data_IF_616728746695
#
_entry.id   IF_616728746695
#
_cell.length_a   1.000
_cell.length_b   1.000
_cell.length_c   1.000
_cell.angle_alpha   90.00
_cell.angle_beta   90.00
_cell.angle_gamma   90.00
#
_symmetry.space_group_name_H-M   'P 1'
#
loop_
_entity.id
_entity.type
_entity.pdbx_description
1 polymer ?
#
# COMPACT_ATOMS: atom_id res chain seq x y z
N UNK A 1 -19.01 -17.68 8.46
CA UNK A 1 -17.54 -16.59 9.43
C UNK A 1 -17.48 -15.31 8.28
N UNK A 2 -16.96 -14.23 8.29
CA UNK A 2 -17.18 -13.15 7.81
C UNK A 2 -15.93 -13.40 6.98
N UNK A 3 -16.21 -13.50 5.91
CA UNK A 3 -15.17 -13.86 4.89
C UNK A 3 -14.19 -12.30 5.05
N UNK A 4 -13.40 -12.50 4.82
CA UNK A 4 -11.92 -12.04 4.62
C UNK A 4 -11.32 -12.13 3.67
N UNK A 5 -10.58 -10.80 3.52
CA UNK A 5 -9.61 -11.21 1.97
C UNK A 5 -8.25 -11.91 2.37
N UNK A 6 -7.94 -12.32 3.56
CA UNK A 6 -6.46 -13.13 3.94
C UNK A 6 -6.35 -14.34 3.22
N UNK A 7 -4.88 -15.02 3.03
CA UNK A 7 -4.70 -16.15 2.50
C UNK A 7 -5.17 -17.43 3.17
N UNK A 8 -5.38 -17.02 4.44
CA UNK A 8 -6.15 -18.22 5.33
C UNK A 8 -7.07 -18.55 4.89
N UNK A 9 -8.27 -17.36 4.97
CA UNK A 9 -9.62 -17.70 4.80
C UNK A 9 -9.70 -18.16 2.64
N UNK A 10 -8.52 -17.70 2.37
CA UNK A 10 -8.73 -18.19 0.92
C UNK A 10 -8.57 -19.79 0.75
N UNK A 11 -7.50 -20.54 1.53
CA UNK A 11 -7.46 -21.41 1.50
C UNK A 11 -8.13 -22.27 2.27
N UNK A 12 -9.31 -22.27 2.96
CA UNK A 12 -10.42 -22.54 3.62
C UNK A 12 -11.75 -22.79 2.30
N UNK A 13 -11.54 -21.70 1.38
CA UNK A 13 -12.48 -21.38 0.47
C UNK A 13 -12.28 -22.76 -0.49
N UNK A 14 -10.66 -23.25 -0.80
CA UNK A 14 -10.43 -24.04 -1.76
C UNK A 14 -10.81 -25.24 -1.16
N UNK A 15 -10.39 -25.35 -0.01
CA UNK A 15 -11.05 -26.89 0.37
C UNK A 15 -12.68 -26.96 0.42
N UNK A 16 -13.24 -26.20 0.77
CA UNK A 16 -15.41 -26.05 0.70
C UNK A 16 -15.13 -26.65 -0.67
N UNK A 17 -14.61 -25.80 -1.65
CA UNK A 17 -14.66 -26.32 -3.01
C UNK A 17 -14.47 -27.47 -3.59
N UNK A 18 -14.03 -28.14 -2.58
CA UNK A 18 -12.84 -29.41 -3.21
C UNK A 18 -12.23 -28.92 -4.76
N UNK A 19 -11.32 -28.23 -4.28
CA UNK A 19 -10.10 -27.75 -5.56
C UNK A 19 -9.49 -28.87 -5.70
N UNK A 20 -8.65 -29.32 -6.82
CA UNK A 20 -7.97 -30.15 -7.22
C UNK A 20 -6.62 -30.60 -6.36
N UNK A 21 -6.96 -31.55 -5.29
CA UNK A 21 -6.00 -31.87 -4.68
C UNK A 21 -4.54 -32.22 -4.95
N UNK A 22 -4.14 -32.77 -6.28
CA UNK A 22 -3.20 -33.10 -7.32
C UNK A 22 -2.24 -31.58 -7.70
N UNK A 23 -3.07 -30.30 -7.26
CA UNK A 23 -2.39 -28.98 -7.22
C UNK A 23 -0.90 -28.96 -6.54
N UNK A 24 0.36 -28.90 -6.56
CA UNK A 24 1.14 -29.13 -6.28
C UNK A 24 1.57 -28.00 -5.28
N UNK A 25 0.84 -27.10 -5.42
CA UNK A 25 0.59 -25.26 -4.09
C UNK A 25 -0.19 -25.66 -3.17
N UNK A 26 -1.63 -26.48 -3.45
CA UNK A 26 -2.13 -26.98 -2.14
C UNK A 26 -1.59 -27.96 -1.62
N UNK A 27 -0.68 -28.88 -1.99
CA UNK A 27 -0.24 -29.63 -0.89
C UNK A 27 1.02 -29.11 -0.45
N UNK A 28 1.68 -28.19 -1.29
CA UNK A 28 2.34 -27.68 0.26
C UNK A 28 2.09 -26.73 1.00
N UNK A 29 0.72 -26.27 1.04
CA UNK A 29 -0.13 -25.29 1.85
C UNK A 29 -0.82 -26.25 2.92
N UNK A 30 -0.62 -27.54 2.87
CA UNK A 30 -1.69 -28.13 3.52
C UNK A 30 -0.24 -29.14 4.35
N UNK A 31 0.68 -29.30 3.77
CA UNK A 31 2.28 -29.52 4.62
C UNK A 31 2.60 -28.77 5.69
N UNK A 32 2.92 -27.29 5.20
CA UNK A 32 3.45 -26.22 6.33
C UNK A 32 2.57 -26.02 6.82
N UNK A 33 1.01 -26.26 6.79
CA UNK A 33 -0.32 -26.12 8.11
C UNK A 33 0.00 -27.21 8.79
N UNK A 34 0.36 -28.40 8.55
CA UNK A 34 0.36 -29.75 9.24
C UNK A 34 1.48 -29.41 10.04
N UNK A 35 2.46 -29.07 9.64
CA UNK A 35 4.20 -28.31 10.36
C UNK A 35 3.96 -27.10 11.49
N UNK A 36 2.78 -26.72 11.08
CA UNK A 36 2.73 -25.24 11.91
C UNK A 36 3.53 -24.52 11.59
N UNK A 37 4.23 -24.22 10.33
CA UNK A 37 5.22 -23.58 9.72
C UNK A 37 3.80 -21.97 10.04
N UNK A 38 5.04 -20.49 9.99
CA UNK A 38 4.47 -19.56 9.94
C UNK A 38 4.62 -19.42 8.27
N UNK A 39 3.46 -18.54 7.96
CA UNK A 39 3.43 -18.06 6.33
C UNK A 39 2.59 -19.60 5.71
N UNK A 40 2.21 -20.30 6.07
CA UNK A 40 1.39 -21.58 5.09
C UNK A 40 0.87 -21.57 4.50
N UNK A 41 -0.52 -20.22 4.74
CA UNK A 41 -1.11 -19.72 4.37
C UNK A 41 -0.78 -18.78 2.44
N UNK A 42 0.45 -18.47 2.76
CA UNK A 42 0.93 -17.78 1.64
C UNK A 42 1.23 -18.33 0.74
N UNK A 43 0.34 -17.97 -0.32
CA UNK A 43 1.00 -18.37 -1.66
C UNK A 43 2.08 -18.17 -2.61
N UNK A 44 2.33 -16.59 -2.58
CA UNK A 44 3.52 -16.32 -3.37
C UNK A 44 4.60 -16.81 -2.09
N UNK A 45 4.72 -16.89 -0.34
CA UNK A 45 5.27 -17.62 -0.23
C UNK A 45 5.71 -19.02 -0.56
N UNK A 46 4.82 -19.28 -0.47
CA UNK A 46 4.86 -20.91 -1.34
C UNK A 46 5.20 -21.21 -2.45
N UNK A 47 4.86 -20.41 -3.29
CA UNK A 47 5.54 -20.43 -5.04
C UNK A 47 6.77 -20.40 -5.11
N UNK A 48 7.49 -19.05 -4.08
CA UNK A 48 8.66 -18.67 -3.78
C UNK A 48 9.83 -19.99 -3.65
N UNK A 49 9.61 -20.54 -2.60
CA UNK A 49 9.87 -21.38 -1.43
C UNK A 49 10.13 -22.78 -2.48
N UNK A 50 8.87 -23.42 -3.31
CA UNK A 50 9.15 -24.11 -4.43
C UNK A 50 10.10 -24.23 -5.77
N UNK A 51 9.88 -22.81 -6.00
CA UNK A 51 11.00 -22.27 -7.00
C UNK A 51 12.04 -22.19 -6.77
N UNK A 52 12.89 -21.69 -5.35
CA UNK A 52 14.15 -21.94 -4.87
C UNK A 52 14.30 -23.42 -4.92
N UNK A 53 14.05 -24.10 -4.60
CA UNK A 53 13.90 -25.41 -3.92
C UNK A 53 14.05 -26.82 -5.52
N UNK A 54 13.68 -26.10 -6.44
CA UNK A 54 13.76 -26.90 -7.90
C UNK A 54 12.73 -27.80 -7.38
N UNK A 55 12.04 -27.94 -6.73
CA UNK A 55 10.63 -29.20 -6.08
C UNK A 55 9.70 -29.34 -7.61
N UNK A 56 9.24 -28.29 -8.14
CA UNK A 56 8.59 -28.34 -9.77
C UNK A 56 9.10 -27.18 -10.41
N UNK A 57 9.01 -27.99 -11.55
CA UNK A 57 9.43 -26.95 -12.84
C UNK A 57 8.32 -25.61 -13.29
N UNK A 58 9.14 -24.94 -13.59
CA UNK A 58 9.16 -23.51 -13.17
C UNK A 58 7.58 -23.44 -13.98
N UNK A 59 7.29 -24.07 -15.43
CA UNK A 59 5.88 -24.10 -15.94
C UNK A 59 5.26 -24.46 -15.57
N UNK A 60 4.88 -26.04 -14.71
CA UNK A 60 4.17 -26.70 -13.87
C UNK A 60 3.77 -25.62 -13.12
N UNK A 61 4.21 -25.15 -12.40
CA UNK A 61 4.60 -24.56 -11.18
C UNK A 61 3.51 -23.17 -11.53
N UNK A 62 3.92 -22.95 -12.86
CA UNK A 62 2.52 -21.37 -13.74
C UNK A 62 1.22 -21.69 -14.10
N UNK A 63 1.20 -23.30 -14.39
CA UNK A 63 0.60 -23.76 -15.00
C UNK A 63 -0.89 -24.04 -13.61
N UNK A 64 -0.10 -24.06 -12.43
CA UNK A 64 -0.68 -24.90 -11.24
C UNK A 64 -0.89 -23.75 -10.30
N UNK A 65 -0.43 -21.90 -10.94
CA UNK A 65 -0.72 -20.84 -10.48
C UNK A 65 -1.63 -20.13 -10.65
N UNK A 66 -2.03 -20.38 -12.20
CA UNK A 66 -3.22 -20.27 -13.23
C UNK A 66 -4.32 -20.46 -12.25
N UNK A 67 -4.59 -21.90 -12.32
CA UNK A 67 -5.71 -22.26 -11.50
C UNK A 67 -5.82 -21.79 -10.03
N UNK A 68 -4.78 -21.10 -9.33
CA UNK A 68 -5.24 -20.87 -8.18
C UNK A 68 -5.39 -19.24 -8.37
N UNK A 69 -5.35 -18.76 -9.21
CA UNK A 69 -5.76 -17.07 -9.46
C UNK A 69 -7.67 -17.42 -10.08
N UNK A 70 -7.34 -18.08 -10.74
CA UNK A 70 -9.15 -18.03 -11.25
C UNK A 70 -10.11 -18.72 -10.20
N UNK A 71 -9.38 -19.52 -8.86
CA UNK A 71 -10.17 -19.72 -7.65
C UNK A 71 -10.24 -18.35 -6.75
N UNK A 72 -9.24 -17.53 -6.50
CA UNK A 72 -8.50 -16.33 -6.05
C UNK A 72 -9.80 -15.43 -6.56
N UNK A 73 -10.03 -15.06 -7.73
CA UNK A 73 -10.94 -14.13 -8.46
C UNK A 73 -12.40 -14.47 -7.95
N UNK A 74 -12.68 -15.63 -8.17
CA UNK A 74 -14.23 -15.91 -7.35
C UNK A 74 -14.40 -15.86 -5.82
N UNK A 75 -13.13 -16.23 -4.77
CA UNK A 75 -13.51 -15.59 -3.54
C UNK A 75 -13.15 -14.60 -3.60
N UNK A 76 -13.14 -13.62 -4.47
CA UNK A 76 -12.71 -12.15 -4.03
C UNK A 76 -14.06 -11.30 -4.21
N UNK A 77 -14.62 -12.06 -5.35
CA UNK A 77 -16.12 -11.58 -5.70
C UNK A 77 -17.17 -11.88 -4.00
N UNK A 78 -17.00 -12.64 -3.60
CA UNK A 78 -17.70 -13.52 -2.67
C UNK A 78 -17.27 -12.53 -1.33
N UNK A 79 -15.88 -12.09 -1.35
CA UNK A 79 -15.27 -11.40 0.30
C UNK A 79 -15.77 -10.16 0.05
N UNK A 80 -15.82 -9.24 -1.42
CA UNK A 80 -16.32 -7.43 -1.62
C UNK A 80 -17.20 -8.05 -2.78
N UNK A 81 -18.88 -7.91 -2.08
CA UNK A 81 -19.52 -7.97 -2.72
C UNK A 81 -19.47 -6.25 -3.46
N UNK A 82 -20.17 -6.11 -4.52
CA UNK A 82 -20.65 -4.96 -4.64
C UNK A 82 -21.14 -3.67 -3.37
N UNK A 83 -22.10 -4.50 -2.80
CA UNK A 83 -23.43 -3.95 -1.93
C UNK A 83 -22.38 -3.54 -0.74
N UNK A 84 -21.08 -4.20 -0.68
CA UNK A 84 -20.07 -3.69 0.58
C UNK A 84 -19.06 -2.06 -0.24
N UNK A 85 -18.95 -1.95 -0.94
CA UNK A 85 -18.46 -1.25 -2.02
C UNK A 85 -19.05 -0.44 -1.78
N UNK A 86 -20.78 0.09 -2.53
CA UNK A 86 -21.59 1.04 -2.29
C UNK A 86 -21.97 1.49 -0.93
N UNK A 87 -21.63 0.73 0.10
CA UNK A 87 -21.47 1.60 1.32
C UNK A 87 -20.48 1.98 2.06
N UNK A 88 -18.95 1.66 1.72
CA UNK A 88 -18.02 2.19 1.90
C UNK A 88 -17.88 3.57 1.50
N UNK A 89 -18.45 3.82 -0.18
CA UNK A 89 -18.68 5.01 -0.64
C UNK A 89 -19.08 5.80 -0.12
N UNK A 90 -20.91 5.23 0.02
CA UNK A 90 -21.72 5.95 0.51
C UNK A 90 -21.46 6.46 2.45
N UNK A 91 -20.53 5.73 3.09
CA UNK A 91 -19.69 5.90 4.51
C UNK A 91 -18.53 6.86 4.13
N UNK A 92 -17.92 7.04 3.05
CA UNK A 92 -17.10 7.75 2.68
C UNK A 92 -17.34 9.28 2.53
N UNK A 93 -18.19 9.19 1.15
CA UNK A 93 -19.08 10.37 1.00
C UNK A 93 -19.51 11.17 1.87
N UNK A 94 -20.56 10.68 2.75
CA UNK A 94 -21.22 11.38 3.53
C UNK A 94 -20.66 12.13 4.70
N UNK A 95 -19.39 11.33 5.33
CA UNK A 95 -18.56 11.75 6.30
C UNK A 95 -17.34 12.61 6.00
N UNK A 96 -17.64 12.76 4.57
CA UNK A 96 -15.91 13.68 4.11
C UNK A 96 -14.44 12.76 4.04
N UNK A 97 -14.66 11.59 4.46
CA UNK A 97 -13.41 10.85 5.17
C UNK A 97 -12.62 10.90 3.64
N UNK A 98 -12.59 10.49 2.54
CA UNK A 98 -11.48 10.88 1.77
C UNK A 98 -10.55 12.32 1.55
N UNK A 99 -11.00 12.85 1.54
CA UNK A 99 -10.69 14.83 1.59
C UNK A 99 -10.75 14.99 2.57
N UNK A 100 -10.78 14.86 4.14
CA UNK A 100 -10.16 14.76 5.21
C UNK A 100 -8.50 13.76 5.56
N UNK A 101 -8.83 12.99 5.14
CA UNK A 101 -7.60 12.29 4.73
C UNK A 101 -6.91 12.38 3.80
N UNK A 102 -6.76 13.16 2.60
CA UNK A 102 -5.81 14.21 2.33
C UNK A 102 -5.29 15.15 2.48
N UNK A 103 -6.52 15.93 3.47
CA UNK A 103 -6.30 17.21 4.27
C UNK A 103 -5.54 17.34 5.46
N UNK A 104 -5.32 16.03 6.12
CA UNK A 104 -4.91 15.93 7.41
C UNK A 104 -4.28 15.06 7.86
N UNK A 105 -3.68 14.15 7.29
CA UNK A 105 -2.96 12.90 7.72
C UNK A 105 -2.04 13.49 8.28
N UNK A 106 -1.24 14.30 8.18
CA UNK A 106 -0.04 15.03 9.23
C UNK A 106 -0.75 15.39 10.60
N UNK A 107 -1.81 15.32 10.48
CA UNK A 107 -2.26 15.09 12.47
C UNK A 107 -1.95 13.68 12.64
N UNK A 108 -1.82 12.63 12.06
CA UNK A 108 -1.61 11.19 12.81
C UNK A 108 -0.08 11.46 13.40
N UNK A 109 0.68 12.55 12.75
CA UNK A 109 2.04 12.15 13.61
C UNK A 109 2.22 12.60 14.80
N UNK A 110 2.36 12.39 15.84
CA UNK A 110 3.28 13.20 17.16
C UNK A 110 4.23 14.60 16.84
N UNK A 111 3.96 15.26 18.03
CA UNK A 111 4.52 16.55 18.01
C UNK A 111 6.37 16.58 17.48
N UNK A 112 6.92 15.34 17.67
CA UNK A 112 8.47 15.05 18.05
C UNK A 112 8.86 14.44 16.27
N UNK A 113 7.54 14.10 15.72
CA UNK A 113 8.45 13.22 14.20
C UNK A 113 7.67 14.49 13.35
N UNK A 114 6.40 15.29 13.25
CA UNK A 114 5.96 16.34 13.03
C UNK A 114 7.09 17.57 12.69
N UNK A 115 7.83 17.54 13.80
CA UNK A 115 9.13 18.54 13.89
C UNK A 115 10.04 18.42 13.04
N UNK A 116 10.40 17.19 12.82
CA UNK A 116 11.38 16.81 12.40
C UNK A 116 10.95 16.77 11.12
N UNK A 117 10.22 16.43 10.35
CA UNK A 117 9.31 16.57 9.01
C UNK A 117 10.00 17.69 8.15
N UNK A 118 10.44 17.97 7.37
CA UNK A 118 10.92 19.03 6.25
C UNK A 118 9.66 19.00 5.02
N UNK A 119 8.90 18.11 4.56
CA UNK A 119 7.84 18.54 3.89
C UNK A 119 6.90 19.55 4.16
N UNK A 120 6.11 19.66 5.44
CA UNK A 120 5.56 20.62 5.92
C UNK A 120 6.03 22.07 5.43
N UNK A 121 7.07 22.16 5.96
CA UNK A 121 8.07 23.48 5.77
C UNK A 121 8.52 23.65 4.36
N UNK A 122 7.68 23.46 3.26
CA UNK A 122 7.93 23.59 2.14
C UNK A 122 7.13 23.75 1.05
N UNK A 123 5.39 23.96 1.70
CA UNK A 123 4.60 23.69 1.09
C UNK A 123 4.10 25.23 1.50
N UNK A 124 3.79 25.72 0.48
CA UNK A 124 3.30 27.36 0.51
C UNK A 124 1.88 26.77 -0.18
N UNK A 125 1.03 27.76 -0.32
CA UNK A 125 -0.28 28.26 -0.90
C UNK A 125 -0.10 28.35 -2.22
N UNK A 126 -1.05 27.03 -3.52
CA UNK A 126 -1.31 27.87 -4.41
C UNK A 126 -0.36 26.65 -5.43
N UNK A 127 0.57 25.22 -4.04
CA UNK A 127 1.29 24.26 -4.49
C UNK A 127 0.21 23.25 -5.05
N UNK A 128 0.20 22.17 -5.88
CA UNK A 128 -0.42 20.93 -6.33
C UNK A 128 -0.09 19.89 -5.55
N UNK A 129 -1.10 19.33 -5.03
CA UNK A 129 -0.98 17.91 -4.14
C UNK A 129 -0.97 17.14 -5.15
N UNK A 130 -0.39 16.44 -5.81
CA UNK A 130 -0.69 14.85 -6.17
C UNK A 130 -0.81 13.67 -6.05
N UNK A 131 -1.74 13.44 -5.38
CA UNK A 131 -1.69 11.67 -4.69
C UNK A 131 -1.46 11.09 -5.33
N UNK A 132 -0.71 10.11 -5.55
CA UNK A 132 -0.68 8.87 -6.31
C UNK A 132 -0.53 7.59 -5.95
N UNK A 133 -1.88 6.70 -5.68
CA UNK A 133 -1.84 5.71 -4.47
C UNK A 133 -1.90 4.24 -5.87
N UNK A 134 -0.61 3.66 -5.31
CA UNK A 134 -0.39 2.32 -5.59
C UNK A 134 -0.85 1.52 -4.72
N UNK A 135 -2.11 0.72 -5.32
CA UNK A 135 -3.02 0.06 -4.20
C UNK A 135 -2.01 -1.55 -4.43
N UNK A 136 -1.28 -2.13 -3.76
CA UNK A 136 -0.98 -3.52 -4.00
C UNK A 136 -2.63 -4.70 -3.59
N UNK A 137 -3.13 -4.60 -3.10
CA UNK A 137 -4.10 -5.10 -3.44
C UNK A 137 -5.11 -5.06 -4.07
N UNK A 138 -5.76 -6.56 -4.41
CA UNK A 138 -6.83 -6.51 -5.70
C UNK A 138 -7.83 -6.06 -5.89
N UNK A 139 -8.68 -5.76 -4.45
CA UNK A 139 -9.94 -4.90 -4.70
C UNK A 139 -9.98 -2.99 -4.40
N UNK A 140 -11.29 -3.36 -5.01
CA UNK A 140 -11.46 -1.82 -5.02
C UNK A 140 -11.60 -0.71 -3.75
N UNK A 141 -11.67 -1.24 -3.07
CA UNK A 141 -12.04 -1.02 -1.41
C UNK A 141 -11.62 0.55 -1.30
N UNK A 142 -9.83 0.72 -1.63
CA UNK A 142 -8.74 1.81 -1.47
C UNK A 142 -9.63 2.93 -2.51
N UNK A 143 -10.35 2.50 -3.56
CA UNK A 143 -10.32 3.42 -4.52
C UNK A 143 -11.92 3.65 -4.72
N UNK A 144 -12.79 3.36 -4.16
CA UNK A 144 -13.96 3.50 -3.55
C UNK A 144 -13.78 4.49 -2.41
N UNK A 145 -13.07 4.60 -1.39
CA UNK A 145 -12.96 5.44 -0.73
C UNK A 145 -12.28 6.58 -0.68
N UNK A 146 -11.76 6.50 -1.29
CA UNK A 146 -10.41 7.73 -1.82
C UNK A 146 -10.98 8.42 -2.93
N UNK A 147 -12.09 8.07 -3.64
CA UNK A 147 -12.85 8.43 -4.53
C UNK A 147 -13.17 10.19 -4.24
N UNK A 148 -12.77 11.12 -4.86
CA UNK A 148 -13.34 12.86 -4.79
C UNK A 148 -14.50 12.79 -5.32
N UNK A 149 -15.54 12.55 -4.75
CA UNK A 149 -17.02 12.46 -5.46
C UNK A 149 -17.62 14.01 -5.60
N UNK A 150 -18.63 14.26 -6.13
CA UNK A 150 -19.17 15.56 -6.14
C UNK A 150 -20.04 16.37 -4.86
N UNK A 151 -20.43 15.23 -3.79
CA UNK A 151 -20.86 16.13 -3.21
C UNK A 151 -19.38 16.06 -1.66
N UNK A 152 -18.52 15.46 -2.02
CA UNK A 152 -17.15 15.56 -1.12
C UNK A 152 -16.18 16.93 -1.69
N UNK A 153 -16.05 16.79 -3.03
CA UNK A 153 -15.15 17.68 -3.75
C UNK A 153 -15.99 18.62 -4.89
N UNK A 154 -15.28 20.26 -4.32
CA UNK A 154 -15.82 20.92 -5.98
C UNK A 154 -14.58 22.13 -6.31
N UNK A 155 -14.02 21.39 -7.96
CA UNK A 155 -13.26 22.05 -8.58
C UNK A 155 -13.43 23.44 -8.67
N UNK A 156 -13.97 24.07 -8.34
CA UNK A 156 -14.48 25.30 -8.46
C UNK A 156 -15.42 26.06 -7.29
N UNK A 157 -14.98 26.19 -6.17
CA UNK A 157 -15.42 25.61 -4.64
C UNK A 157 -15.49 27.31 -4.56
N UNK A 158 -14.91 28.40 -4.86
CA UNK A 158 -14.83 30.03 -4.96
C UNK A 158 -14.87 30.86 -6.67
N UNK A 159 -15.67 31.59 -5.99
CA UNK A 159 -16.23 32.50 -6.95
C UNK A 159 -15.57 33.67 -7.76
N UNK A 160 -13.69 33.62 -7.27
CA UNK A 160 -12.91 34.77 -7.79
C UNK A 160 -11.23 33.77 -7.70
N UNK A 161 -11.25 32.69 -7.07
CA UNK A 161 -10.27 32.03 -7.21
C UNK A 161 -10.23 30.57 -7.43
N UNK A 162 -9.27 29.72 -8.33
CA UNK A 162 -9.59 28.42 -8.98
C UNK A 162 -9.20 27.22 -8.18
N UNK A 163 -8.97 27.74 -6.73
CA UNK A 163 -8.12 26.72 -5.47
C UNK A 163 -9.04 25.37 -5.56
N UNK A 164 -9.19 24.48 -5.50
CA UNK A 164 -10.16 23.53 -4.92
C UNK A 164 -9.53 22.43 -3.66
N UNK A 165 -8.32 22.87 -3.07
CA UNK A 165 -8.22 22.16 -1.85
C UNK A 165 -7.55 23.16 -0.70
N UNK A 166 -7.54 22.29 0.22
CA UNK A 166 -7.47 23.73 1.48
C UNK A 166 -6.32 22.41 2.40
N UNK A 167 -5.02 22.52 2.60
CA UNK A 167 -4.21 21.61 3.03
C UNK A 167 -3.97 21.93 4.58
N UNK A 168 -3.96 20.67 5.54
CA UNK A 168 -3.64 21.29 7.05
C UNK A 168 -2.44 21.00 7.53
N UNK A 169 -1.51 21.79 7.52
CA UNK A 169 0.21 21.31 8.44
C UNK A 169 -0.16 21.31 9.71
N UNK A 170 -1.15 22.01 10.46
CA UNK A 170 -1.03 21.48 12.01
C UNK A 170 -1.51 20.37 12.32
N UNK A 171 -0.95 19.78 13.14
CA UNK A 171 -1.22 17.98 13.85
C UNK A 171 -2.14 18.29 15.00
N UNK A 172 -2.68 19.83 15.18
CA UNK A 172 -3.28 19.26 16.08
C UNK A 172 -3.75 21.17 17.14
N UNK A 173 -4.77 21.79 16.83
CA UNK A 173 -4.82 23.02 17.40
C UNK A 173 -4.20 23.95 18.82
N UNK A 174 -2.56 23.87 17.99
CA UNK A 174 -1.83 24.25 18.78
C UNK A 174 -1.60 26.08 17.75
N UNK A 175 -1.92 26.95 17.83
CA UNK A 175 -2.14 27.59 17.48
C UNK A 175 -0.61 28.83 18.13
N UNK A 176 -0.13 28.94 16.64
CA UNK A 176 1.24 29.75 16.47
C UNK A 176 2.32 29.45 15.91
N UNK A 177 2.22 29.61 14.69
CA UNK A 177 3.39 30.17 13.73
C UNK A 177 3.52 30.01 12.16
N UNK A 178 2.65 29.03 11.79
CA UNK A 178 2.68 28.55 10.45
C UNK A 178 1.21 28.80 10.27
N UNK A 179 0.84 29.63 8.99
CA UNK A 179 -0.09 29.59 8.34
C UNK A 179 -1.42 28.47 8.77
N UNK A 180 -2.28 27.98 9.45
CA UNK A 180 -3.02 26.80 9.56
C UNK A 180 -3.44 25.56 8.93
N UNK A 181 -3.58 26.65 7.28
CA UNK A 181 -3.89 25.66 6.55
C UNK A 181 -3.69 26.47 5.11
N UNK A 182 -3.28 25.50 4.15
CA UNK A 182 -2.93 26.30 2.87
C UNK A 182 -4.26 25.90 1.73
N UNK A 183 -3.93 26.81 0.69
CA UNK A 183 -5.02 26.86 -0.62
C UNK A 183 -4.37 26.84 -1.57
N UNK A 184 -4.89 25.57 -2.11
CA UNK A 184 -4.25 24.65 -2.79
C UNK A 184 -4.66 23.90 -4.05
N UNK A 185 -4.23 22.99 -4.74
CA UNK A 185 -5.11 21.76 -5.55
C UNK A 185 -4.63 20.20 -5.24
N UNK A 186 -5.46 19.73 -5.84
CA UNK A 186 -5.34 18.06 -4.98
C UNK A 186 -5.91 17.49 -6.15
N UNK A 187 -5.13 16.71 -6.78
CA UNK A 187 -5.58 15.65 -8.10
C UNK A 187 -5.34 14.11 -7.24
N UNK A 188 -5.94 12.93 -7.44
CA UNK A 188 -5.73 12.09 -6.60
C UNK A 188 -5.95 10.64 -7.95
N UNK A 189 -4.90 9.77 -8.09
CA UNK A 189 -5.08 9.02 -9.34
C UNK A 189 -4.72 7.36 -8.43
N UNK A 190 -5.64 6.63 -8.31
CA UNK A 190 -4.92 5.23 -7.76
C UNK A 190 -4.72 4.09 -9.07
N UNK A 191 -3.71 3.50 -8.86
CA UNK A 191 -3.21 2.10 -9.85
C UNK A 191 -3.19 0.88 -9.07
N UNK A 192 -3.40 -0.21 -10.07
CA UNK A 192 -3.17 -1.46 -9.00
C UNK A 192 -2.35 -2.62 -9.93
N UNK A 193 -0.42 -2.49 -9.36
CA UNK A 193 0.83 -3.05 -10.20
C UNK A 193 0.29 -4.48 -9.99
N UNK A 194 -0.18 -5.02 -9.11
CA UNK A 194 -0.67 -6.52 -8.76
C UNK A 194 -2.14 -6.86 -9.79
N UNK A 195 -2.56 -6.12 -10.30
CA UNK A 195 -4.03 -6.09 -11.05
C UNK A 195 -5.55 -6.15 -9.97
N UNK A 196 -6.47 -6.21 -10.35
CA UNK A 196 -7.56 -5.68 -10.47
C UNK A 196 -8.81 -6.52 -10.43
N UNK A 197 -9.49 -6.94 -8.95
CA UNK A 197 -10.77 -7.91 -9.28
C UNK A 197 -11.35 -8.22 -10.21
N UNK A 198 -11.88 -6.92 -10.78
CA UNK A 198 -13.22 -6.95 -11.84
C UNK A 198 -12.15 -7.23 -13.29
N UNK A 199 -10.92 -7.62 -13.10
CA UNK A 199 -10.43 -8.11 -14.01
C UNK A 199 -9.28 -9.76 -13.95
N UNK A 200 -10.43 -10.60 -13.84
CA UNK A 200 -9.82 -11.43 -13.45
C UNK A 200 -8.63 -12.15 -13.82
N UNK A 201 -8.31 -11.79 -15.15
CA UNK A 201 -6.97 -12.12 -15.67
C UNK A 201 -5.58 -10.89 -15.29
N UNK A 202 -5.84 -9.77 -15.34
CA UNK A 202 -4.96 -8.84 -14.48
C UNK A 202 -4.11 -9.52 -12.82
N UNK A 203 -5.20 -10.59 -12.17
CA UNK A 203 -4.56 -10.88 -11.05
C UNK A 203 -3.11 -11.37 -11.10
N UNK A 204 -2.15 -10.82 -10.58
CA UNK A 204 -1.03 -10.51 -10.69
C UNK A 204 -0.18 -11.97 -9.29
N UNK A 205 -0.41 -13.43 -9.69
CA UNK A 205 0.21 -14.16 -8.59
C UNK A 205 1.96 -13.89 -8.86
N UNK A 206 2.79 -13.94 -7.76
CA UNK A 206 4.32 -14.39 -8.18
C UNK A 206 5.15 -14.51 -7.42
N UNK A 207 6.48 -14.34 -7.51
CA UNK A 207 7.49 -14.26 -6.77
C UNK A 207 8.18 -12.67 -6.96
N UNK A 208 8.61 -12.26 -6.05
CA UNK A 208 9.67 -11.02 -6.25
C UNK A 208 11.00 -11.19 -7.41
N UNK A 209 11.59 -10.46 -7.91
CA UNK A 209 12.45 -10.64 -9.10
C UNK A 209 14.03 -11.82 -8.66
N UNK A 210 13.85 -12.71 -9.48
CA UNK A 210 14.76 -14.37 -8.67
C UNK A 210 15.63 -13.47 -9.09
N UNK A 211 16.97 -13.87 -7.80
CA UNK A 211 17.79 -13.77 -7.43
C UNK A 211 18.89 -14.05 -9.09
N UNK A 212 18.54 -15.08 -9.50
CA UNK A 212 19.47 -15.44 -10.39
C UNK A 212 18.60 -15.60 -11.59
N UNK A 213 18.78 -15.28 -12.55
CA UNK A 213 18.08 -14.74 -14.21
C UNK A 213 19.01 -15.18 -15.12
N UNK A 214 18.70 -16.69 -15.84
CA UNK A 214 19.50 -16.42 -17.25
C UNK A 214 18.93 -16.16 -18.49
N UNK A 215 18.96 -14.62 -18.79
CA UNK A 215 18.52 -13.63 -19.10
C UNK A 215 16.95 -13.44 -19.55
N UNK A 216 16.53 -13.16 -20.15
CA UNK A 216 14.98 -12.73 -20.66
C UNK A 216 13.58 -13.52 -21.07
N UNK A 217 14.51 -14.74 -21.34
CA UNK A 217 13.85 -16.35 -21.67
C UNK A 217 13.94 -17.14 -20.50
N UNK A 218 14.64 -16.62 -19.33
CA UNK A 218 14.31 -17.30 -17.98
C UNK A 218 12.57 -17.84 -17.87
N UNK A 219 12.57 -18.93 -17.49
CA UNK A 219 11.24 -19.02 -16.92
C UNK A 219 10.41 -18.91 -15.77
N UNK A 220 11.78 -18.48 -14.81
CA UNK A 220 11.97 -17.85 -13.94
C UNK A 220 11.14 -16.44 -13.73
N UNK A 221 11.67 -15.65 -15.02
CA UNK A 221 10.97 -14.67 -15.24
C UNK A 221 9.59 -14.34 -15.47
N UNK A 222 8.99 -15.70 -15.62
CA UNK A 222 7.51 -15.49 -15.86
C UNK A 222 6.46 -15.85 -14.81
N UNK A 223 7.45 -15.77 -13.74
CA UNK A 223 6.57 -15.72 -12.06
C UNK A 223 7.03 -14.84 -11.45
N UNK A 224 7.76 -13.59 -12.53
CA UNK A 224 8.28 -12.35 -11.44
C UNK A 224 7.36 -11.22 -11.70
N UNK A 225 6.96 -10.87 -10.06
CA UNK A 225 6.13 -9.33 -10.41
C UNK A 225 5.86 -8.65 -11.09
N UNK A 226 7.50 -8.08 -10.64
CA UNK A 226 7.68 -6.86 -11.43
C UNK A 226 8.45 -6.72 -12.65
N UNK A 227 8.23 -7.96 -13.47
CA UNK A 227 8.74 -8.23 -15.09
C UNK A 227 7.32 -7.96 -15.81
N UNK A 228 5.99 -8.92 -14.97
CA UNK A 228 4.56 -8.62 -15.97
C UNK A 228 4.16 -7.28 -15.66
N UNK A 229 4.34 -6.65 -14.15
CA UNK A 229 3.71 -5.51 -13.81
C UNK A 229 4.54 -4.20 -14.46
N UNK A 230 5.74 -4.33 -15.36
CA UNK A 230 6.59 -3.32 -16.00
C UNK A 230 7.63 -2.79 -15.29
N UNK A 231 6.88 -2.56 -14.00
CA UNK A 231 7.34 -1.46 -13.06
C UNK A 231 8.91 -0.84 -12.95
N UNK A 232 9.56 -0.87 -13.70
CA UNK A 232 10.71 -0.31 -14.45
C UNK A 232 10.27 1.07 -15.14
N UNK A 233 9.48 0.34 -16.27
CA UNK A 233 9.02 1.30 -17.03
C UNK A 233 7.97 1.96 -16.86
N UNK A 234 7.09 1.48 -16.30
CA UNK A 234 5.57 2.29 -15.58
C UNK A 234 6.11 3.19 -14.07
N UNK A 235 6.74 2.87 -13.42
CA UNK A 235 6.41 3.45 -12.23
C UNK A 235 7.86 4.10 -11.68
N UNK A 236 8.88 3.62 -12.19
CA UNK A 236 10.38 4.60 -11.76
C UNK A 236 10.47 5.50 -12.09
N UNK A 237 9.75 6.57 -12.72
CA UNK A 237 9.70 8.12 -12.97
C UNK A 237 9.32 8.56 -11.64
N UNK A 238 8.44 7.92 -11.03
CA UNK A 238 7.64 8.18 -9.81
C UNK A 238 8.45 8.50 -8.83
N UNK A 239 9.30 7.49 -8.96
CA UNK A 239 10.21 8.08 -7.23
C UNK A 239 10.99 9.08 -7.25
N UNK A 240 11.39 9.50 -8.58
CA UNK A 240 11.83 11.10 -8.90
C UNK A 240 11.22 12.03 -8.87
N UNK A 241 10.15 12.47 -8.90
CA UNK A 241 8.74 13.11 -8.95
C UNK A 241 8.69 13.10 -7.47
N UNK A 242 8.82 12.65 -6.85
CA UNK A 242 8.17 12.50 -5.58
C UNK A 242 8.31 12.83 -4.45
N UNK A 243 7.47 13.76 -3.09
CA UNK A 243 8.16 14.28 -2.23
C UNK A 243 7.67 13.70 -1.11
N UNK A 244 7.24 12.84 -1.02
CA UNK A 244 6.46 12.18 0.16
C UNK A 244 5.77 10.81 -0.08
N UNK A 245 6.62 9.96 0.57
CA UNK A 245 6.27 8.59 1.15
C UNK A 245 5.04 8.01 1.90
N UNK A 246 4.47 7.50 1.35
CA UNK A 246 3.36 7.05 2.82
C UNK A 246 3.36 5.74 1.71
N UNK A 247 3.07 4.63 3.09
CA UNK A 247 3.15 3.39 3.41
C UNK A 247 2.38 2.91 3.97
N UNK A 248 0.62 2.23 4.00
CA UNK A 248 -0.20 2.02 4.76
C UNK A 248 -0.55 0.67 5.03
N UNK A 249 -0.90 -0.31 6.00
CA UNK A 249 -1.58 -1.70 5.53
C UNK A 249 -0.81 -2.65 4.36
N UNK A 250 0.68 -2.32 4.59
CA UNK A 250 1.52 -3.16 3.82
C UNK A 250 2.18 -3.94 4.90
N UNK A 251 2.57 -5.59 4.62
CA UNK A 251 3.50 -6.19 5.40
C UNK A 251 4.59 -5.89 4.66
N UNK A 252 5.15 -5.64 5.57
CA UNK A 252 6.97 -5.35 4.88
C UNK A 252 7.56 -6.87 4.79
N UNK A 253 7.32 -7.17 3.54
CA UNK A 253 7.83 -8.67 3.35
C UNK A 253 8.62 -8.78 1.44
N UNK A 254 9.21 -10.28 1.45
CA UNK A 254 9.91 -10.16 0.65
C UNK A 254 9.72 -10.29 -0.93
N UNK A 255 7.62 -10.07 -1.17
CA UNK A 255 7.67 -10.48 -2.57
C UNK A 255 7.42 -8.70 -3.63
N UNK A 256 7.24 -7.81 -2.34
CA UNK A 256 7.42 -6.35 -2.63
C UNK A 256 8.84 -5.32 -2.72
N UNK A 257 9.56 -6.35 -2.00
CA UNK A 257 10.79 -5.54 -1.93
C UNK A 257 11.82 -4.50 -3.15
N UNK A 258 11.53 -4.71 -4.67
CA UNK A 258 11.43 -3.53 -5.93
C UNK A 258 10.88 -2.22 -4.87
N UNK A 259 9.68 -1.95 -4.26
CA UNK A 259 9.09 -0.73 -4.19
C UNK A 259 10.05 -0.58 -2.88
N UNK A 260 10.24 -1.26 -1.90
CA UNK A 260 10.80 -0.48 -0.75
C UNK A 260 12.40 0.00 -1.00
N UNK A 261 12.85 -0.84 -1.76
CA UNK A 261 14.13 -0.18 -2.46
C UNK A 261 14.51 0.68 -3.13
N UNK A 262 13.30 0.91 -3.66
CA UNK A 262 13.42 1.85 -4.42
C UNK A 262 12.70 3.72 -3.77
N UNK A 263 11.84 3.17 -3.24
CA UNK A 263 11.95 4.28 -1.33
C UNK A 263 12.98 4.79 -1.31
N UNK A 264 13.58 4.00 -0.55
CA UNK A 264 15.02 4.34 0.41
C UNK A 264 16.02 4.97 -0.46
N UNK A 265 16.33 4.57 -2.19
CA UNK A 265 17.29 4.90 -2.89
C UNK A 265 16.30 6.25 -3.12
N UNK A 266 14.98 6.64 -3.10
CA UNK A 266 15.18 8.51 -3.60
C UNK A 266 14.96 8.78 -1.52
N UNK A 267 14.77 8.69 -0.32
CA UNK A 267 14.55 8.85 0.68
C UNK A 267 16.29 9.80 0.86
N UNK A 268 16.38 11.22 1.21
CA UNK A 268 17.15 12.03 1.85
C UNK A 268 18.11 12.62 0.28
N UNK A 269 17.62 12.57 -1.05
CA UNK A 269 18.03 12.39 -1.96
C UNK A 269 18.02 13.98 -2.33
N UNK A 270 18.65 14.81 -2.18
CA UNK A 270 18.56 16.21 -2.81
C UNK A 270 17.83 16.64 -4.66
N UNK A 271 16.62 17.21 -4.27
CA UNK A 271 16.40 17.12 -6.14
C UNK A 271 15.43 18.78 -6.11
N UNK A 272 15.78 19.57 -7.12
CA UNK A 272 14.63 20.17 -7.42
C UNK A 272 13.32 20.60 -7.51
N UNK A 273 12.40 21.11 -7.51
CA UNK A 273 11.13 20.79 -7.86
C UNK A 273 10.80 21.72 -9.04
N UNK A 274 9.73 21.15 -9.68
CA UNK A 274 9.11 21.48 -10.54
C UNK A 274 9.33 23.09 -11.06
N UNK A 275 9.03 23.57 -10.17
CA UNK A 275 9.48 24.83 -9.93
C UNK A 275 10.80 25.43 -10.50
N UNK A 276 11.84 24.63 -10.22
CA UNK A 276 13.59 25.35 -10.81
C UNK A 276 13.90 25.61 -9.25
N UNK A 277 13.43 26.22 -8.48
CA UNK A 277 13.95 26.94 -7.53
C UNK A 277 14.11 26.26 -5.85
N UNK A 278 12.86 25.24 -5.73
CA UNK A 278 12.71 25.10 -4.43
C UNK A 278 13.60 23.59 -4.34
N UNK A 279 14.41 23.42 -3.11
CA UNK A 279 15.11 22.55 -2.80
C UNK A 279 13.83 21.16 -2.21
N UNK A 280 13.60 20.25 -2.55
CA UNK A 280 13.36 18.92 -1.88
C UNK A 280 14.36 17.71 -1.63
N UNK A 281 13.94 16.62 -0.26
CA UNK A 281 14.48 15.46 -0.17
C UNK A 281 13.40 14.55 0.49
N UNK A 282 12.94 13.72 -0.26
CA UNK A 282 12.29 12.94 -0.32
C UNK A 282 11.82 12.06 1.42
N UNK A 283 10.71 12.22 2.32
CA UNK A 283 10.89 11.70 3.18
C UNK A 283 9.52 10.51 2.94
N UNK A 284 9.16 9.43 4.33
CA UNK A 284 8.69 8.31 4.63
C UNK A 284 7.62 8.64 5.90
N UNK A 285 6.22 8.63 5.48
CA UNK A 285 6.02 7.84 6.91
C UNK A 285 5.23 6.76 6.50
N UNK A 286 5.23 5.78 7.84
CA UNK A 286 4.96 4.53 7.77
C UNK A 286 4.01 4.20 8.91
N UNK A 287 2.95 3.71 8.56
CA UNK A 287 1.44 3.58 9.42
C UNK A 287 1.50 2.16 9.33
N UNK A 288 1.74 1.85 10.80
CA UNK A 288 1.87 0.63 11.42
C UNK A 288 0.50 0.04 12.13
N UNK A 289 0.19 -1.12 11.89
CA UNK A 289 -1.06 -1.51 12.94
C UNK A 289 -0.34 -2.74 13.81
N UNK A 290 -0.49 -2.13 14.83
CA UNK A 290 -0.42 -2.85 15.85
C UNK A 290 -1.17 -3.74 16.78
N UNK A 291 -1.54 -5.10 16.16
CA UNK A 291 -2.81 -5.95 16.42
C UNK A 291 -1.82 -7.20 16.67
N UNK A 292 -1.64 -8.10 17.95
CA UNK A 292 -1.20 -9.45 17.55
C UNK A 292 0.00 -8.89 18.88
N UNK A 293 0.33 -10.21 19.37
CA UNK A 293 0.72 -11.01 21.20
C UNK A 293 2.50 -10.14 20.82
N UNK A 294 3.25 -9.39 19.63
CA UNK A 294 4.15 -8.97 19.59
C UNK A 294 4.10 -7.18 19.82
N UNK A 295 4.15 -6.62 20.63
CA UNK A 295 4.56 -5.05 20.76
C UNK A 295 5.60 -4.41 19.93
N UNK A 296 5.23 -4.68 19.20
CA UNK A 296 6.19 -3.46 18.13
C UNK A 296 6.18 -1.90 18.81
N UNK A 297 8.01 -1.27 18.78
CA UNK A 297 7.86 -0.08 18.79
C UNK A 297 8.43 0.61 17.39
N UNK A 298 8.48 2.15 17.43
CA UNK A 298 9.00 3.00 16.44
C UNK A 298 9.93 2.39 15.89
N UNK A 299 10.77 1.76 16.21
CA UNK A 299 12.31 1.89 16.38
C UNK A 299 12.62 0.61 15.30
N UNK A 300 12.12 -0.61 16.36
CA UNK A 300 11.56 -1.69 15.59
C UNK A 300 11.16 -2.05 13.83
N UNK A 301 10.03 -1.04 13.70
CA UNK A 301 9.14 -1.07 12.64
C UNK A 301 9.99 -0.30 11.64
N UNK A 302 10.76 0.26 12.10
CA UNK A 302 11.31 1.47 11.14
C UNK A 302 12.85 0.55 11.15
N UNK A 303 13.40 -0.15 11.38
CA UNK A 303 14.97 -1.24 11.76
C UNK A 303 14.20 -2.30 10.13
N UNK A 304 12.90 -2.62 10.72
CA UNK A 304 12.30 -3.80 10.27
C UNK A 304 12.24 -3.27 8.01
N UNK A 305 11.50 -1.81 8.03
CA UNK A 305 11.76 -1.49 6.68
C UNK A 305 13.00 -1.47 6.35
N UNK A 306 13.75 -0.94 6.86
CA UNK A 306 15.58 -0.32 6.47
C UNK A 306 16.20 -1.51 5.98
N UNK A 307 15.83 -2.92 6.57
CA UNK A 307 15.95 -3.95 6.21
C UNK A 307 15.54 -4.56 4.81
N UNK A 308 14.48 -4.94 4.64
CA UNK A 308 14.01 -5.19 3.25
C UNK A 308 14.56 -3.96 2.16
N UNK A 309 14.84 -3.09 2.85
CA UNK A 309 14.85 -1.72 1.57
C UNK A 309 16.26 -1.73 0.98
N UNK A 310 16.94 -0.78 2.68
CA UNK A 310 18.84 -0.68 2.19
C UNK A 310 19.59 -0.94 3.43
N UNK A 311 19.59 -2.45 3.62
CA UNK A 311 20.47 -2.74 4.77
C UNK A 311 21.80 -2.14 4.59
N UNK A 312 22.54 -1.55 4.08
CA UNK A 312 23.25 -0.71 4.08
C UNK A 312 23.56 0.66 4.51
N UNK A 313 22.37 1.20 4.30
CA UNK A 313 22.02 2.63 4.35
C UNK A 313 21.28 3.15 6.29
N UNK A 314 20.88 1.84 6.79
CA UNK A 314 20.01 2.23 7.79
C UNK A 314 20.33 3.07 8.39
N UNK A 315 21.24 4.19 9.19
CA UNK A 315 21.71 4.50 9.93
C UNK A 315 21.09 6.51 9.22
N UNK A 316 21.52 6.03 7.75
CA UNK A 316 21.58 7.56 7.11
C UNK A 316 19.97 7.70 7.15
N UNK A 317 19.43 6.52 7.03
CA UNK A 317 17.73 6.44 6.27
C UNK A 317 16.81 6.94 7.30
N UNK A 318 17.27 6.32 8.52
CA UNK A 318 16.47 6.73 9.54
C UNK A 318 15.67 8.00 10.04
N UNK A 319 16.44 9.59 9.70
CA UNK A 319 16.11 10.34 9.93
C UNK A 319 15.16 11.08 8.84
N UNK A 320 14.74 10.20 7.94
CA UNK A 320 13.83 10.06 6.58
C UNK A 320 12.66 9.20 6.92
N UNK A 321 12.46 8.31 7.91
CA UNK A 321 11.24 7.52 7.99
C UNK A 321 10.75 7.77 9.36
N UNK A 322 9.62 8.09 9.37
CA UNK A 322 8.45 8.27 10.22
C UNK A 322 7.72 7.67 10.63
N UNK A 323 7.39 7.61 11.80
CA UNK A 323 6.53 6.03 12.07
C UNK A 323 4.84 6.42 12.81
N UNK A 324 3.76 5.97 12.62
CA UNK A 324 2.73 6.02 12.77
C UNK A 324 1.93 5.49 13.42
N UNK A 325 2.20 4.96 14.61
CA UNK A 325 1.55 3.49 14.98
C UNK A 325 0.33 3.72 15.70
N UNK A 326 -0.80 2.56 14.55
CA UNK A 326 -2.06 2.76 15.40
C UNK A 326 -2.73 1.20 15.10
N UNK A 327 -3.41 1.06 16.12
CA UNK A 327 -4.40 -0.01 16.52
C UNK A 327 -6.20 -0.53 16.08
N UNK A 328 -6.83 -0.84 16.74
CA UNK A 328 -8.37 -0.47 16.47
C UNK A 328 -8.87 0.82 17.56
N UNK A 329 -8.14 1.28 18.63
CA UNK A 329 -9.10 2.32 19.39
C UNK A 329 -8.55 3.34 18.86
N UNK A 330 -7.00 3.31 18.19
CA UNK A 330 -6.83 4.24 17.73
C UNK A 330 -6.98 5.49 16.72
N UNK A 331 -7.29 6.63 17.12
CA UNK A 331 -8.05 7.98 16.20
C UNK A 331 -7.10 8.53 15.32
N UNK A 332 -7.28 8.32 13.87
CA UNK A 332 -6.43 8.37 12.87
C UNK A 332 -7.29 9.31 11.78
N UNK A 333 -6.68 10.56 10.70
CA UNK A 333 -7.22 11.49 9.93
C UNK A 333 -6.95 9.91 8.44
N UNK A 334 -5.86 9.75 8.18
CA UNK A 334 -5.58 9.33 7.30
C UNK A 334 -6.32 7.13 7.26
N UNK A 335 -6.95 7.70 6.20
CA UNK A 335 -7.73 6.36 5.42
C UNK A 335 -8.60 5.48 6.87
N UNK A 336 -9.55 6.61 7.82
CA UNK A 336 -10.16 6.19 8.64
C UNK A 336 -11.54 5.64 8.24
N UNK A 337 -11.95 4.11 8.58
CA UNK A 337 -13.08 3.92 8.43
C UNK A 337 -14.13 3.73 9.76
N UNK A 338 -13.41 4.58 11.05
CA UNK A 338 -14.51 4.54 11.94
C UNK A 338 -15.55 5.61 12.09
N UNK A 339 -16.53 5.24 11.89
CA UNK A 339 -17.67 5.80 12.23
C UNK A 339 -17.88 6.84 13.44
N UNK A 340 -18.27 8.04 13.56
CA UNK A 340 -18.31 9.03 14.18
C UNK A 340 -19.29 8.62 15.63
N UNK A 341 -20.14 7.21 15.47
CA UNK A 341 -20.72 6.51 16.62
C UNK A 341 -20.04 5.55 17.47
N UNK A 342 -18.57 5.38 17.00
CA UNK A 342 -17.86 4.53 17.36
C UNK A 342 -17.72 2.99 16.57
N UNK A 343 -18.79 3.13 15.46
CA UNK A 343 -19.04 1.93 15.26
C UNK A 343 -17.78 1.63 13.78
N UNK A 344 -17.06 0.67 13.41
CA UNK A 344 -16.07 0.13 12.83
C UNK A 344 -17.32 -0.69 11.17
N UNK A 345 -16.80 -0.30 9.68
CA UNK A 345 -17.10 -0.80 8.78
C UNK A 345 -16.54 -2.36 8.77
#
# INVERSE_FOLDING_TARGET
MPIDTRYASFYHFLKLRSFDETNPILQEMEELQRARKDNWSDVEAVVEKMLRENRVRPRELGESLKRIQEQFSQFLELAVPSSLLVRLGADSMNNNSAVTSLQEFLGDLDRDDYARLQFPKRINNFDVFNFFFVNFNYTSLLDDFVYLDQQQFDPRPYKTVDRNFDFKIDPGAVAGEWGDHFSSYVTSDVVHPHGHQSIPRSLLFGVDTPQHVRGNQDPALRLAKPFWAQNDLRYRHLFDDTELFIIFGCSLGESDRWWWKHIADALGTERTRSDGVRKCSPELILYWFNEGGNVWDVDAVCDKFLEFAAPSERARLREYVHVVMHDAGTARNWLNTSRADGSKL
#
